data_IF_402400586077
#
_entry.id   IF_402400586077
#
_cell.length_a   1.000
_cell.length_b   1.000
_cell.length_c   1.000
_cell.angle_alpha   90.00
_cell.angle_beta   90.00
_cell.angle_gamma   90.00
#
_symmetry.space_group_name_H-M   'P 1'
#
loop_
_entity.id
_entity.type
_entity.pdbx_description
1 polymer ?
#
# COMPACT_ATOMS: atom_id res chain seq x y z
N UNK A 1 49.47 26.04 43.72
CA UNK A 1 48.23 26.82 44.05
C UNK A 1 47.26 27.21 42.86
N UNK A 2 47.79 27.78 41.50
CA UNK A 2 46.88 27.23 40.47
C UNK A 2 45.68 26.27 40.12
N UNK A 3 46.56 25.27 40.43
CA UNK A 3 45.30 23.88 39.74
C UNK A 3 43.61 23.88 40.57
N UNK A 4 43.69 24.73 41.91
CA UNK A 4 42.91 24.90 42.87
C UNK A 4 42.09 25.81 42.49
N UNK A 5 42.11 26.75 42.12
CA UNK A 5 41.57 27.83 41.23
C UNK A 5 41.30 27.43 40.13
N UNK A 6 41.49 26.82 39.23
CA UNK A 6 41.13 26.30 37.74
C UNK A 6 39.65 25.14 37.77
N UNK A 7 39.88 24.36 39.29
CA UNK A 7 38.61 23.43 39.32
C UNK A 7 37.99 24.14 39.96
N UNK A 8 37.76 24.85 40.68
CA UNK A 8 36.73 25.54 41.42
C UNK A 8 36.03 26.58 40.23
N UNK A 9 36.78 27.40 39.67
CA UNK A 9 36.27 27.72 38.15
C UNK A 9 35.08 27.04 37.11
N UNK A 10 35.59 25.48 36.95
CA UNK A 10 35.14 24.99 36.35
C UNK A 10 33.83 24.63 37.11
N UNK A 11 33.81 23.96 38.32
CA UNK A 11 32.74 23.63 39.45
C UNK A 11 31.49 24.48 39.00
N UNK A 12 31.82 26.26 39.03
CA UNK A 12 31.13 27.09 39.19
C UNK A 12 30.42 27.39 37.72
N UNK A 13 31.32 27.00 36.74
CA UNK A 13 30.67 27.00 35.59
C UNK A 13 29.55 26.26 35.52
N UNK A 14 29.95 24.73 35.77
CA UNK A 14 29.15 23.87 35.70
C UNK A 14 27.95 23.85 36.59
N UNK A 15 28.05 24.98 37.68
CA UNK A 15 26.85 24.76 38.23
C UNK A 15 25.52 25.85 37.78
N UNK A 16 26.45 27.33 36.85
CA UNK A 16 25.49 27.88 36.14
C UNK A 16 24.90 27.33 35.27
N UNK A 17 25.52 26.45 34.69
CA UNK A 17 25.08 25.56 33.19
C UNK A 17 23.75 25.27 34.06
N UNK A 18 24.07 24.20 34.84
CA UNK A 18 23.22 23.30 35.29
C UNK A 18 21.93 23.99 35.98
N UNK A 19 22.11 25.63 36.80
CA UNK A 19 20.80 25.90 36.84
C UNK A 19 20.26 27.32 35.62
N UNK A 20 20.98 27.39 35.31
CA UNK A 20 20.43 27.86 33.55
C UNK A 20 19.66 26.89 33.19
N UNK A 21 19.94 25.87 32.83
CA UNK A 21 19.39 24.32 32.53
C UNK A 21 18.03 24.49 33.31
N UNK A 22 17.32 24.63 34.41
CA UNK A 22 16.48 24.46 35.70
C UNK A 22 16.04 26.14 35.59
N UNK A 23 16.35 26.73 34.92
CA UNK A 23 15.47 27.92 34.84
C UNK A 23 14.29 27.83 34.37
N UNK A 24 12.98 28.58 35.24
CA UNK A 24 11.78 28.06 34.99
C UNK A 24 11.11 29.28 33.49
N UNK A 25 11.68 30.10 33.59
CA UNK A 25 11.89 30.82 32.23
C UNK A 25 12.37 30.03 30.96
N UNK A 26 13.58 29.63 31.01
CA UNK A 26 13.70 28.61 30.03
C UNK A 26 12.77 27.43 29.69
N UNK A 27 12.29 26.94 30.67
CA UNK A 27 11.67 25.88 30.63
C UNK A 27 9.89 26.46 29.83
N UNK A 28 9.85 27.03 30.43
CA UNK A 28 7.99 27.92 29.61
C UNK A 28 8.72 28.19 28.25
N UNK A 29 9.61 28.68 27.90
CA UNK A 29 9.84 29.35 26.59
C UNK A 29 10.10 28.07 25.60
N UNK A 30 10.63 26.75 26.21
CA UNK A 30 10.84 25.60 25.66
C UNK A 30 9.17 24.74 25.71
N UNK A 31 8.19 25.09 26.15
CA UNK A 31 7.34 24.69 26.38
C UNK A 31 6.63 25.27 25.51
N UNK A 32 6.26 26.91 25.54
CA UNK A 32 5.83 27.52 24.21
C UNK A 32 6.35 26.90 23.02
N UNK A 33 7.54 26.86 22.91
CA UNK A 33 7.91 26.25 21.17
C UNK A 33 7.50 24.74 21.03
N UNK A 34 7.70 23.82 21.93
CA UNK A 34 6.82 22.81 21.86
C UNK A 34 5.41 22.19 21.28
N UNK A 35 4.55 24.02 22.06
CA UNK A 35 3.17 24.09 21.84
C UNK A 35 2.94 24.12 20.66
N UNK A 36 4.05 25.37 20.14
CA UNK A 36 3.99 25.99 18.64
C UNK A 36 3.59 24.96 17.85
N UNK A 37 4.86 24.43 17.92
CA UNK A 37 5.58 23.43 16.76
C UNK A 37 4.37 22.19 16.85
N UNK A 38 3.52 21.83 18.04
CA UNK A 38 2.33 20.75 17.45
C UNK A 38 1.46 21.75 17.11
N UNK A 39 1.24 22.91 17.65
CA UNK A 39 -0.09 23.64 16.68
C UNK A 39 0.06 23.82 15.10
N UNK A 40 1.39 24.09 14.49
CA UNK A 40 2.15 24.23 13.54
C UNK A 40 2.06 23.10 12.73
N UNK A 41 2.07 21.76 13.36
CA UNK A 41 2.00 20.48 13.07
C UNK A 41 1.03 20.38 12.70
N UNK A 42 -0.25 20.42 13.83
CA UNK A 42 -1.81 20.05 13.73
C UNK A 42 -2.22 21.24 12.47
N UNK A 43 -1.64 22.06 12.65
CA UNK A 43 -2.22 23.14 11.07
C UNK A 43 -1.99 22.75 9.65
N UNK A 44 -0.75 22.00 9.93
CA UNK A 44 0.01 21.25 8.57
C UNK A 44 -0.98 20.40 8.07
N UNK A 45 -0.90 19.51 9.02
CA UNK A 45 -2.09 18.07 8.97
C UNK A 45 -3.31 17.94 8.99
N UNK A 46 -4.13 19.17 9.46
CA UNK A 46 -5.49 19.18 8.77
C UNK A 46 -5.59 19.99 7.76
N UNK A 47 -4.61 20.45 7.17
CA UNK A 47 -4.83 21.10 5.78
C UNK A 47 -3.89 19.90 4.24
N UNK A 48 -3.57 18.90 4.80
CA UNK A 48 -3.22 18.02 4.16
C UNK A 48 -4.52 17.99 2.56
N UNK A 49 -4.06 18.04 1.85
CA UNK A 49 -5.18 17.37 0.95
C UNK A 49 -6.11 16.22 1.06
N UNK A 50 -7.11 15.84 1.59
CA UNK A 50 -7.83 14.33 1.89
C UNK A 50 -7.31 13.62 0.10
N UNK A 51 -6.94 12.31 0.78
CA UNK A 51 -6.44 11.94 -0.52
C UNK A 51 -7.75 11.58 -1.61
N UNK A 52 -7.76 12.12 -2.89
CA UNK A 52 -9.01 12.00 -3.54
C UNK A 52 -9.34 10.21 -3.39
N UNK A 53 -10.68 9.90 -3.42
CA UNK A 53 -11.35 8.67 -3.28
C UNK A 53 -11.61 8.95 -4.89
N UNK A 54 -11.04 7.95 -5.53
CA UNK A 54 -11.31 7.80 -6.59
C UNK A 54 -12.55 7.33 -7.79
N UNK A 55 -13.24 8.86 -8.20
CA UNK A 55 -14.63 8.40 -8.60
C UNK A 55 -14.49 7.78 -9.94
N UNK A 56 -14.89 6.46 -9.86
CA UNK A 56 -14.94 5.59 -11.39
C UNK A 56 -16.57 6.31 -11.72
N UNK A 57 -16.25 6.95 -12.87
CA UNK A 57 -17.12 7.37 -13.88
C UNK A 57 -17.70 6.31 -14.94
N UNK A 58 -18.48 5.96 -15.16
CA UNK A 58 -18.83 5.06 -16.39
C UNK A 58 -19.28 6.16 -17.34
N UNK A 59 -18.89 7.52 -17.54
CA UNK A 59 -19.14 8.27 -18.65
C UNK A 59 -18.80 7.66 -20.09
N UNK A 60 -19.83 8.05 -20.95
CA UNK A 60 -19.12 7.56 -22.15
C UNK A 60 -19.21 8.38 -23.18
N UNK A 61 -18.42 8.15 -24.59
CA UNK A 61 -18.83 9.36 -25.76
C UNK A 61 -19.87 8.93 -25.99
N UNK A 62 -20.64 9.71 -27.55
CA UNK A 62 -21.62 9.33 -27.88
C UNK A 62 -21.41 8.30 -28.46
N UNK A 63 -20.30 7.79 -29.44
CA UNK A 63 -19.93 6.70 -29.51
C UNK A 63 -19.93 5.34 -29.21
N UNK A 64 -20.23 5.24 -26.98
CA UNK A 64 -19.84 4.20 -26.65
C UNK A 64 -17.89 3.97 -25.66
N UNK A 65 -17.56 4.79 -26.57
CA UNK A 65 -16.42 4.79 -25.66
C UNK A 65 -15.99 5.41 -24.06
N UNK A 66 -15.34 4.92 -23.25
CA UNK A 66 -15.39 5.49 -21.83
C UNK A 66 -14.05 6.79 -22.01
N UNK A 67 -14.35 7.14 -21.50
CA UNK A 67 -13.31 8.59 -20.86
C UNK A 67 -11.99 8.19 -19.80
N UNK A 68 -10.85 8.32 -20.69
CA UNK A 68 -9.54 8.55 -19.68
C UNK A 68 -9.93 9.19 -18.40
N UNK A 69 -9.54 8.78 -17.95
CA UNK A 69 -9.65 9.44 -16.56
C UNK A 69 -8.33 9.75 -15.16
N UNK A 70 -7.72 10.14 -14.63
CA UNK A 70 -6.57 10.38 -13.93
C UNK A 70 -7.16 9.75 -12.50
N UNK A 71 -5.84 8.99 -11.75
CA UNK A 71 -6.25 8.58 -10.66
C UNK A 71 -4.96 9.81 -9.74
N UNK A 72 -5.83 9.56 -8.66
CA UNK A 72 -4.78 10.12 -7.29
C UNK A 72 -3.79 9.22 -7.52
N UNK A 73 -2.57 10.19 -6.54
CA UNK A 73 -0.85 9.56 -6.39
C UNK A 73 -0.79 8.10 -5.25
N UNK A 74 -2.09 8.00 -4.96
CA UNK A 74 -1.76 6.61 -3.71
C UNK A 74 -2.61 5.53 -4.84
N UNK A 75 -3.58 5.56 -6.04
CA UNK A 75 -3.68 4.73 -6.63
C UNK A 75 -2.69 3.58 -7.19
N UNK A 76 -3.43 2.19 -7.74
CA UNK A 76 -2.57 1.17 -8.19
C UNK A 76 -2.42 1.60 -9.61
N UNK A 77 -2.86 2.34 -10.21
CA UNK A 77 -2.82 2.51 -11.82
C UNK A 77 -2.23 4.37 -11.85
N UNK A 78 -1.80 4.63 -11.05
CA UNK A 78 -1.16 6.45 -10.89
C UNK A 78 -0.56 6.50 -12.12
N UNK A 79 0.66 5.77 -12.41
CA UNK A 79 1.73 5.82 -12.76
C UNK A 79 1.57 5.57 -14.86
N UNK A 80 0.51 4.70 -14.63
CA UNK A 80 -0.33 4.82 -16.10
C UNK A 80 -0.89 6.47 -16.82
N UNK A 81 -0.97 7.39 -15.58
CA UNK A 81 -1.71 8.40 -15.93
C UNK A 81 -1.55 9.22 -16.96
N UNK A 82 -1.94 9.85 -17.78
CA UNK A 82 -2.05 10.70 -19.33
C UNK A 82 -1.04 9.58 -20.03
N UNK A 83 -0.76 8.59 -20.09
CA UNK A 83 0.40 7.32 -20.87
C UNK A 83 -1.14 7.31 -22.29
N UNK A 84 -0.52 6.71 -23.38
CA UNK A 84 -1.21 6.44 -24.23
C UNK A 84 -0.41 5.28 -25.21
N UNK A 85 -1.11 4.76 -26.16
CA UNK A 85 -0.19 3.64 -27.23
C UNK A 85 0.68 2.89 -26.26
N UNK A 86 2.10 2.50 -26.65
CA UNK A 86 3.24 1.45 -26.51
C UNK A 86 3.57 2.20 -25.49
N UNK A 87 3.56 3.43 -24.62
CA UNK A 87 3.90 3.70 -23.41
C UNK A 87 3.18 3.46 -22.39
N UNK A 88 1.36 3.71 -22.30
CA UNK A 88 0.54 2.96 -21.56
C UNK A 88 0.76 1.35 -21.43
N UNK A 89 1.01 0.90 -22.64
CA UNK A 89 1.31 -0.32 -22.78
C UNK A 89 2.34 -1.04 -21.53
N UNK A 90 3.89 -0.77 -22.13
CA UNK A 90 4.71 -0.91 -21.14
C UNK A 90 4.28 -0.54 -19.61
N UNK A 91 4.23 0.86 -19.69
CA UNK A 91 3.67 0.91 -17.82
C UNK A 91 2.77 -0.40 -17.35
N UNK A 92 1.76 -0.28 -18.09
CA UNK A 92 0.89 -1.61 -17.58
C UNK A 92 1.35 -2.72 -17.62
N UNK A 93 2.03 -3.09 -18.42
CA UNK A 93 3.38 -4.58 -18.60
C UNK A 93 3.78 -4.19 -17.33
N UNK A 94 4.68 -3.22 -16.81
CA UNK A 94 5.56 -2.78 -15.69
C UNK A 94 4.33 -2.93 -13.98
N UNK A 95 3.38 -2.50 -14.13
CA UNK A 95 2.45 -2.56 -13.29
C UNK A 95 2.39 -3.98 -12.63
N UNK A 96 1.96 -4.67 -13.90
CA UNK A 96 1.28 -6.09 -13.22
C UNK A 96 2.64 -6.72 -13.22
N UNK A 97 3.39 -6.87 -13.46
CA UNK A 97 4.59 -7.36 -12.97
C UNK A 97 5.80 -7.32 -11.79
N UNK A 98 5.13 -6.11 -11.91
CA UNK A 98 6.60 -5.39 -10.30
C UNK A 98 5.77 -6.22 -8.97
N UNK A 99 6.76 -6.60 -8.42
CA UNK A 99 6.31 -7.87 -7.23
C UNK A 99 5.52 -9.01 -7.62
N UNK A 100 5.24 -9.04 -8.94
CA UNK A 100 4.48 -9.98 -9.79
C UNK A 100 4.87 -11.78 -9.08
N UNK A 101 4.68 -12.55 -8.19
CA UNK A 101 5.18 -13.95 -7.95
C UNK A 101 4.77 -14.66 -8.96
N UNK A 102 5.04 -15.34 -10.37
CA UNK A 102 4.78 -16.64 -10.94
C UNK A 102 4.45 -17.35 -10.70
N UNK A 103 3.11 -18.22 -10.67
CA UNK A 103 2.80 -19.26 -10.43
C UNK A 103 2.59 -20.14 -11.58
N UNK A 104 3.04 -21.73 -10.87
CA UNK A 104 3.01 -22.74 -12.13
C UNK A 104 1.86 -23.25 -12.32
N UNK A 105 1.38 -24.09 -13.45
CA UNK A 105 -0.04 -25.23 -13.37
C UNK A 105 0.09 -25.68 -12.51
N UNK A 106 1.16 -26.42 -11.76
CA UNK A 106 0.93 -27.19 -10.99
C UNK A 106 0.40 -26.55 -9.37
N UNK A 107 1.00 -25.05 -9.28
CA UNK A 107 0.15 -24.35 -8.19
C UNK A 107 -1.32 -24.02 -8.28
N UNK A 108 -1.69 -24.16 -9.35
CA UNK A 108 -3.04 -23.70 -9.29
C UNK A 108 -4.18 -24.84 -8.59
N UNK A 109 -3.91 -25.85 -7.92
CA UNK A 109 -4.47 -26.67 -7.47
C UNK A 109 -4.88 -26.10 -5.84
N UNK A 110 -3.51 -25.76 -5.33
CA UNK A 110 -3.45 -24.83 -4.18
C UNK A 110 -3.75 -23.43 -3.93
N UNK A 111 -3.96 -22.93 -4.92
CA UNK A 111 -4.60 -21.43 -5.24
C UNK A 111 -5.76 -21.55 -5.47
N UNK A 112 -6.41 -22.65 -5.90
CA UNK A 112 -8.19 -22.73 -6.23
C UNK A 112 -8.67 -23.51 -4.86
N UNK A 113 -8.02 -24.15 -4.23
CA UNK A 113 -8.37 -24.44 -3.05
C UNK A 113 -8.82 -23.76 -2.12
N UNK A 114 -7.89 -22.38 -2.19
CA UNK A 114 -8.24 -20.83 -1.34
C UNK A 114 -9.32 -20.37 -1.90
N UNK A 115 -9.02 -19.82 -3.28
CA UNK A 115 -9.74 -18.67 -4.11
C UNK A 115 -11.03 -19.30 -4.01
N UNK A 116 -11.76 -20.33 -4.64
CA UNK A 116 -13.05 -20.89 -4.50
C UNK A 116 -13.22 -21.37 -3.63
N UNK A 117 -12.68 -21.26 -2.11
CA UNK A 117 -13.38 -21.57 -0.86
C UNK A 117 -14.77 -21.06 -0.68
N UNK A 118 -15.73 -21.83 -0.34
CA UNK A 118 -17.37 -21.47 0.00
C UNK A 118 -17.44 -20.69 0.79
N UNK A 119 -18.13 -19.67 0.95
CA UNK A 119 -18.57 -18.38 1.31
C UNK A 119 -19.24 -19.32 2.94
N UNK A 120 -19.76 -20.36 3.10
CA UNK A 120 -20.22 -20.85 3.87
C UNK A 120 -19.71 -21.97 4.64
N UNK A 121 -18.65 -22.85 4.15
CA UNK A 121 -17.95 -24.11 4.33
C UNK A 121 -16.38 -23.87 3.80
N UNK A 122 -15.56 -23.09 4.98
CA UNK A 122 -14.01 -23.14 4.47
C UNK A 122 -13.55 -24.47 4.20
N UNK A 123 -14.28 -25.58 3.92
CA UNK A 123 -13.31 -26.90 4.17
C UNK A 123 -14.18 -27.23 2.73
N UNK A 124 -14.95 -26.69 1.79
CA UNK A 124 -15.72 -26.86 0.36
C UNK A 124 -15.12 -25.91 -0.82
N UNK A 125 -14.84 -26.13 -1.71
CA UNK A 125 -14.58 -25.53 -2.93
C UNK A 125 -15.87 -26.07 -3.66
N UNK A 126 -16.49 -25.16 -4.53
CA UNK A 126 -18.02 -24.74 -5.38
C UNK A 126 -17.61 -25.63 -6.77
N UNK A 127 -17.84 -26.82 -7.22
CA UNK A 127 -17.83 -26.85 -8.75
C UNK A 127 -18.09 -25.81 -10.19
N UNK A 128 -17.94 -25.72 -10.57
CA UNK A 128 -18.06 -24.46 -11.85
C UNK A 128 -19.55 -25.37 -12.39
N UNK A 129 -19.41 -26.35 -13.09
CA UNK A 129 -20.08 -27.40 -14.10
C UNK A 129 -21.40 -27.52 -12.99
N UNK A 130 -21.36 -27.86 -11.78
CA UNK A 130 -22.49 -28.75 -11.39
C UNK A 130 -22.85 -27.77 -10.43
N UNK A 131 -22.26 -27.10 -9.84
CA UNK A 131 -22.61 -25.98 -8.70
C UNK A 131 -22.35 -27.01 -7.53
N UNK A 132 -21.45 -28.20 -7.15
CA UNK A 132 -21.85 -28.86 -5.94
C UNK A 132 -20.40 -28.87 -5.23
N UNK A 133 -21.26 -28.09 -4.14
CA UNK A 133 -19.90 -28.12 -3.34
C UNK A 133 -18.87 -29.33 -3.14
N UNK A 134 -17.73 -29.46 -3.00
CA UNK A 134 -16.43 -30.85 -2.88
C UNK A 134 -15.66 -30.59 -1.68
N UNK A 135 -14.92 -31.18 -1.95
CA UNK A 135 -13.41 -31.27 -0.41
C UNK A 135 -12.95 -30.37 -0.94
N UNK A 136 -12.16 -29.36 -0.08
CA UNK A 136 -11.41 -28.40 -0.84
C UNK A 136 -9.78 -28.60 -1.28
N UNK A 137 -9.60 -30.00 -0.24
CA UNK A 137 -8.18 -30.09 -0.43
C UNK A 137 -8.32 -31.46 -2.07
N UNK A 138 -7.61 -31.18 -2.98
CA UNK A 138 -7.26 -31.56 -4.36
C UNK A 138 -6.95 -32.90 -4.00
N UNK A 139 -7.80 -33.78 -4.98
CA UNK A 139 -7.87 -35.14 -4.84
C UNK A 139 -7.72 -35.87 -6.50
N UNK A 140 -7.91 -34.50 -7.03
CA UNK A 140 -7.66 -35.05 -9.01
C UNK A 140 -8.82 -35.43 -8.86
N UNK A 141 -10.00 -35.85 -8.31
CA UNK A 141 -11.41 -36.92 -8.55
C UNK A 141 -12.62 -36.20 -8.39
N UNK A 142 -12.70 -35.02 -7.55
CA UNK A 142 -13.89 -34.24 -6.71
C UNK A 142 -14.13 -32.83 -7.55
N UNK A 143 -12.82 -32.24 -7.81
CA UNK A 143 -12.56 -31.05 -8.40
C UNK A 143 -11.46 -31.61 -9.66
N UNK A 144 -11.15 -30.84 -10.84
CA UNK A 144 -10.16 -30.77 -11.56
C UNK A 144 -9.46 -29.09 -11.56
N UNK A 145 -8.71 -28.98 -12.13
CA UNK A 145 -7.86 -27.17 -12.43
C UNK A 145 -8.47 -27.03 -13.64
N UNK A 146 -9.70 -26.71 -13.35
CA UNK A 146 -10.17 -25.79 -14.99
C UNK A 146 -9.47 -24.54 -15.01
N UNK A 147 -9.18 -24.26 -16.56
CA UNK A 147 -8.54 -23.28 -17.13
C UNK A 147 -9.88 -22.74 -17.86
N UNK A 148 -10.57 -21.37 -17.82
CA UNK A 148 -11.76 -21.41 -18.16
C UNK A 148 -11.33 -20.14 -19.64
N UNK A 149 -10.31 -20.11 -20.03
CA UNK A 149 -9.80 -19.46 -21.17
C UNK A 149 -9.49 -20.55 -22.27
N UNK A 150 -10.73 -20.47 -23.08
CA UNK A 150 -10.67 -21.21 -25.04
C UNK A 150 -9.61 -21.44 -25.36
N UNK A 151 -8.25 -21.06 -24.84
CA UNK A 151 -6.78 -20.83 -25.28
C UNK A 151 -5.51 -20.41 -24.09
N UNK A 152 -5.50 -21.90 -23.83
CA UNK A 152 -4.36 -21.97 -22.67
C UNK A 152 -2.94 -21.84 -23.46
N UNK A 153 -3.01 -21.82 -25.01
CA UNK A 153 -1.78 -21.75 -25.63
C UNK A 153 -1.36 -20.20 -25.92
N UNK A 154 -1.75 -18.80 -25.24
CA UNK A 154 -1.04 -17.68 -25.42
C UNK A 154 -1.24 -17.41 -26.80
N UNK A 155 -2.05 -17.91 -27.86
CA UNK A 155 -2.09 -17.33 -29.44
C UNK A 155 -1.87 -18.67 -29.74
N UNK A 156 -0.83 -19.89 -29.73
CA UNK A 156 -0.18 -20.51 -30.82
C UNK A 156 -1.31 -21.60 -31.61
N UNK A 157 -0.73 -21.72 -32.60
CA UNK A 157 -1.85 -22.64 -33.79
C UNK A 157 -1.99 -24.03 -33.51
N UNK A 158 -2.73 -24.87 -33.57
CA UNK A 158 -2.65 -26.25 -33.22
C UNK A 158 -1.82 -26.83 -34.36
#
# INVERSE_FOLDING_TARGET
MANKVKRTTYKTVQKRMKQAKKSSSKQLISFLFIIAAAAITYWYTSNLPEAETPNYSSDQSTEGFYFYRTVGASDYYFDANLLVGDALRDELNQIITSGFTPLSYADAKTVLEVSDQSLTDSTKVMNVYTGLLVPAVWDSTSWHREHVWPNSRLGIER
#
